data_IF_190833610392
#
_entry.id   IF_190833610392
#
_cell.length_a   1.000
_cell.length_b   1.000
_cell.length_c   1.000
_cell.angle_alpha   90.00
_cell.angle_beta   90.00
_cell.angle_gamma   90.00
#
_symmetry.space_group_name_H-M   'P 1'
#
loop_
_entity.id
_entity.type
_entity.pdbx_description
1 polymer ?
#
# COMPACT_ATOMS: atom_id res chain seq x y z
N UNK A 1 4.28 -19.70 -3.54
CA UNK A 1 4.68 -18.76 -4.38
C UNK A 1 4.08 -17.71 -4.10
N UNK A 2 4.58 -16.85 -3.33
CA UNK A 2 4.59 -15.06 -3.02
C UNK A 2 3.51 -14.95 -4.24
N UNK A 3 1.94 -14.51 -3.60
CA UNK A 3 1.00 -14.18 -4.41
C UNK A 3 1.40 -12.06 -4.97
N UNK A 4 2.60 -12.13 -5.82
CA UNK A 4 2.97 -10.97 -6.14
C UNK A 4 1.24 -10.43 -7.33
N UNK A 5 0.86 -9.15 -6.14
CA UNK A 5 -0.08 -8.92 -7.19
C UNK A 5 0.30 -7.60 -7.69
N UNK A 6 -0.13 -7.70 -9.48
CA UNK A 6 0.16 -6.52 -10.58
C UNK A 6 0.69 -5.08 -10.10
N UNK A 7 -0.53 -4.62 -9.48
CA UNK A 7 -0.56 -3.54 -8.34
C UNK A 7 -1.50 -3.51 -7.37
N UNK A 8 -1.14 -2.10 -6.42
CA UNK A 8 -1.79 -2.12 -4.96
C UNK A 8 -3.73 -2.31 -4.93
N UNK A 9 -3.96 -1.73 -6.49
CA UNK A 9 -5.43 -2.20 -6.44
C UNK A 9 -5.44 -3.39 -6.63
N UNK A 10 -4.81 -4.21 -7.64
CA UNK A 10 -5.13 -5.75 -7.81
C UNK A 10 -4.80 -6.41 -6.33
N UNK A 11 -4.10 -6.20 -5.15
CA UNK A 11 -4.26 -6.20 -4.16
C UNK A 11 -5.59 -6.14 -2.77
N UNK A 12 -5.72 -5.03 -3.33
CA UNK A 12 -7.31 -4.30 -2.51
C UNK A 12 -8.45 -5.39 -3.20
N UNK A 13 -8.43 -5.88 -4.70
CA UNK A 13 -9.48 -6.75 -4.81
C UNK A 13 -9.43 -8.08 -4.03
N UNK A 14 -8.05 -8.36 -3.86
CA UNK A 14 -8.05 -9.93 -2.94
C UNK A 14 -7.64 -9.89 -1.51
N UNK A 15 -7.50 -8.88 -1.11
CA UNK A 15 -6.97 -8.89 0.38
C UNK A 15 -7.77 -7.26 1.07
N UNK A 16 -8.80 -7.45 1.13
CA UNK A 16 -9.84 -6.80 1.99
C UNK A 16 -9.39 -5.86 3.27
N UNK A 17 -8.20 -7.12 4.22
CA UNK A 17 -7.46 -6.20 4.89
C UNK A 17 -6.61 -5.18 4.36
N UNK A 18 -5.79 -4.77 3.28
CA UNK A 18 -4.93 -4.68 2.64
C UNK A 18 -5.73 -2.93 2.18
N UNK A 19 -7.05 -2.87 1.77
CA UNK A 19 -7.88 -1.76 1.89
C UNK A 19 -8.47 -1.17 2.74
N UNK A 20 -8.70 -2.12 3.90
CA UNK A 20 -8.88 -1.48 5.27
C UNK A 20 -7.57 -0.69 5.90
N UNK A 21 -6.38 -1.44 5.75
CA UNK A 21 -5.43 -0.64 6.14
C UNK A 21 -5.00 0.57 5.47
N UNK A 22 -5.08 0.45 4.25
CA UNK A 22 -4.65 1.76 3.54
C UNK A 22 -5.91 2.78 3.62
N UNK A 23 -6.85 2.77 3.73
CA UNK A 23 -7.97 3.82 4.26
C UNK A 23 -7.69 4.39 5.33
N UNK A 24 -6.87 3.51 6.78
CA UNK A 24 -7.14 4.30 7.78
C UNK A 24 -5.62 5.51 7.93
N UNK A 25 -4.94 4.93 6.44
CA UNK A 25 -3.51 6.09 6.24
C UNK A 25 -3.84 7.39 5.48
N UNK A 26 -2.99 8.37 6.41
CA UNK A 26 -2.95 10.03 6.03
C UNK A 26 -3.28 10.08 4.58
N UNK A 27 -4.09 11.06 4.02
CA UNK A 27 -4.57 11.68 2.74
C UNK A 27 -3.28 11.48 1.97
N UNK A 28 -2.11 12.11 2.13
CA UNK A 28 -0.91 12.64 1.90
C UNK A 28 0.17 11.02 0.86
N UNK A 29 -0.04 10.13 2.45
CA UNK A 29 0.38 8.77 2.37
C UNK A 29 -0.25 7.92 1.61
N UNK A 30 -1.77 8.32 1.21
CA UNK A 30 -2.48 7.87 0.51
C UNK A 30 -2.18 8.02 -0.76
N UNK A 31 -2.23 8.83 -1.49
CA UNK A 31 -1.51 9.89 -2.35
C UNK A 31 -0.10 9.36 -2.83
N UNK A 32 0.46 9.21 -2.50
CA UNK A 32 2.00 8.60 -2.34
C UNK A 32 2.46 7.48 -2.79
N UNK A 33 1.30 6.19 -2.24
CA UNK A 33 1.98 4.62 -2.56
C UNK A 33 0.23 4.96 -3.51
N UNK A 34 -0.56 5.48 -4.26
CA UNK A 34 -1.19 5.66 -5.34
C UNK A 34 -0.27 5.78 -5.97
N UNK A 35 0.58 6.87 -6.28
CA UNK A 35 1.38 6.94 -7.41
C UNK A 35 2.61 6.16 -7.57
N UNK A 36 2.55 5.27 -6.33
CA UNK A 36 3.82 4.31 -6.58
C UNK A 36 2.87 2.80 -6.53
N UNK A 37 1.66 2.65 -6.86
CA UNK A 37 0.75 1.48 -6.84
C UNK A 37 1.57 0.30 -7.08
N UNK A 38 2.17 0.46 -8.41
CA UNK A 38 3.15 -0.50 -9.44
C UNK A 38 3.84 -1.09 -8.28
N UNK A 39 4.69 -0.86 -7.41
CA UNK A 39 5.47 -1.30 -6.55
C UNK A 39 4.66 -1.80 -5.41
N UNK A 40 3.58 -1.80 -4.66
CA UNK A 40 2.69 -1.88 -3.89
C UNK A 40 1.68 -3.74 -4.58
N UNK A 41 3.00 -4.65 -4.27
CA UNK A 41 2.07 -5.63 -4.99
C UNK A 41 2.13 -6.73 -3.83
N UNK A 42 2.05 -6.28 -2.54
CA UNK A 42 1.59 -7.04 -1.33
C UNK A 42 1.78 -6.61 -0.17
N UNK A 43 0.77 -7.27 1.08
CA UNK A 43 0.17 -6.21 2.15
C UNK A 43 1.46 -5.45 2.67
N UNK A 44 2.59 -6.74 2.60
CA UNK A 44 4.01 -6.67 3.81
C UNK A 44 4.84 -5.34 3.04
N UNK A 45 4.41 -5.42 1.79
CA UNK A 45 5.29 -4.02 0.57
C UNK A 45 4.03 -2.72 0.94
N UNK A 46 2.88 -2.97 1.15
CA UNK A 46 2.08 -1.89 1.38
C UNK A 46 2.37 -1.25 2.68
N UNK A 47 2.46 -2.26 3.69
CA UNK A 47 2.86 -1.55 5.38
C UNK A 47 3.94 -1.03 5.06
N UNK A 48 5.39 -1.79 4.60
CA UNK A 48 6.59 -1.01 4.36
C UNK A 48 6.93 0.40 4.02
N UNK A 49 6.19 0.24 2.85
CA UNK A 49 5.88 1.99 2.41
C UNK A 49 5.24 2.98 2.64
N UNK A 50 4.02 2.20 3.68
CA UNK A 50 3.44 2.85 4.57
C UNK A 50 4.19 4.05 5.74
N UNK A 51 4.95 2.52 6.13
CA UNK A 51 5.80 3.49 7.46
C UNK A 51 7.22 4.43 7.14
N UNK A 52 7.39 3.54 5.79
CA UNK A 52 8.77 4.37 4.98
C UNK A 52 8.38 6.03 4.81
N UNK A 53 6.86 6.20 4.47
CA UNK A 53 6.14 7.67 4.53
C UNK A 53 6.08 8.15 5.28
N UNK A 54 5.52 7.46 5.88
CA UNK A 54 5.17 7.81 7.59
C UNK A 54 6.37 8.10 8.32
N UNK A 55 7.77 7.85 8.26
CA UNK A 55 9.07 9.00 8.86
C UNK A 55 9.49 9.47 7.82
N UNK A 56 9.61 9.97 6.34
CA UNK A 56 10.14 10.67 5.84
C UNK A 56 9.20 12.29 5.95
N UNK A 57 8.27 12.27 6.51
CA UNK A 57 7.59 13.44 6.91
C UNK A 57 7.74 14.25 7.90
N UNK A 58 9.06 14.01 9.02
CA UNK A 58 9.38 14.75 9.74
C UNK A 58 10.63 15.76 8.93
#
# INVERSE_FOLDING_TARGET
MPQEYQDLYALFRHEHKAEAYFETLSADVRDRLSAQSRMVRSFDALRAQAQDLMKGAD
#
